data_IF_627154078195
#
_entry.id   IF_627154078195
#
_cell.length_a   1.000
_cell.length_b   1.000
_cell.length_c   1.000
_cell.angle_alpha   90.00
_cell.angle_beta   90.00
_cell.angle_gamma   90.00
#
_symmetry.space_group_name_H-M   'P 1'
#
loop_
_entity.id
_entity.type
_entity.pdbx_description
1 polymer ?
#
# COMPACT_ATOMS: atom_id res chain seq x y z
N UNK A 1 0.43 -0.74 -20.37
CA UNK A 1 0.19 -0.94 -18.55
C UNK A 1 1.06 -0.89 -17.71
N UNK A 2 1.08 0.09 -16.69
CA UNK A 2 2.51 -0.30 -15.65
C UNK A 2 2.12 -1.71 -14.64
N UNK A 3 3.43 -2.33 -14.55
CA UNK A 3 2.71 -3.81 -13.87
C UNK A 3 2.34 -3.38 -12.35
N UNK A 4 1.31 -4.22 -11.83
CA UNK A 4 1.32 -4.19 -10.57
C UNK A 4 2.37 -4.27 -9.34
N UNK A 5 3.30 -4.94 -10.06
CA UNK A 5 4.72 -4.69 -8.97
C UNK A 5 5.16 -3.22 -8.67
N UNK A 6 5.04 -2.62 -10.03
CA UNK A 6 5.70 -1.22 -10.02
C UNK A 6 4.64 -0.57 -9.55
N UNK A 7 3.27 -0.33 -9.32
CA UNK A 7 2.33 0.49 -8.87
C UNK A 7 2.32 0.06 -7.08
N UNK A 8 2.63 -1.00 -6.32
CA UNK A 8 2.58 -1.63 -5.42
C UNK A 8 3.95 -0.89 -4.88
N UNK A 9 5.36 -1.54 -5.28
CA UNK A 9 6.25 -0.34 -5.41
C UNK A 9 6.19 1.04 -4.69
N UNK A 10 5.64 2.08 -5.80
CA UNK A 10 5.36 3.99 -5.61
C UNK A 10 4.48 3.75 -4.66
N UNK A 11 3.36 2.72 -4.14
CA UNK A 11 2.29 2.89 -3.13
C UNK A 11 3.13 2.28 -1.47
N UNK A 12 4.35 2.03 -1.66
CA UNK A 12 5.18 1.49 -0.51
C UNK A 12 6.21 2.66 -0.08
N UNK A 13 6.80 2.91 -1.46
CA UNK A 13 7.49 4.28 -1.30
C UNK A 13 6.70 6.07 -0.73
N UNK A 14 5.52 5.79 -0.88
CA UNK A 14 4.32 6.98 -0.11
C UNK A 14 3.94 6.63 1.02
N UNK A 15 4.05 5.12 1.29
CA UNK A 15 3.95 5.16 2.75
C UNK A 15 4.96 5.05 3.63
N UNK A 16 6.38 5.46 2.88
CA UNK A 16 7.53 5.40 3.72
C UNK A 16 7.88 6.81 4.45
N UNK A 17 7.21 7.80 3.10
CA UNK A 17 7.17 9.40 3.35
C UNK A 17 5.89 9.56 4.37
N UNK A 18 5.36 8.85 4.14
CA UNK A 18 4.00 9.15 5.18
C UNK A 18 4.51 8.17 6.53
N UNK A 19 5.42 8.08 6.65
CA UNK A 19 6.09 7.51 8.40
C UNK A 19 5.69 6.40 8.61
N UNK A 20 5.38 5.28 7.75
CA UNK A 20 5.25 3.77 7.55
C UNK A 20 6.47 3.40 7.59
N UNK A 21 6.94 2.62 9.27
CA UNK A 21 7.93 1.49 8.75
C UNK A 21 7.81 0.41 7.84
N UNK A 22 8.68 -0.07 7.15
CA UNK A 22 8.24 -1.69 6.40
C UNK A 22 8.22 -2.56 7.01
N UNK A 23 7.47 -3.29 8.15
CA UNK A 23 7.36 -3.96 8.76
C UNK A 23 5.78 -3.27 8.90
N UNK A 24 5.13 -2.57 9.01
CA UNK A 24 3.66 -1.64 9.22
C UNK A 24 3.50 -2.08 7.42
N UNK A 25 4.02 -1.52 6.63
CA UNK A 25 3.59 -1.55 5.45
C UNK A 25 3.37 -3.53 4.74
N UNK A 26 4.61 -4.36 5.48
CA UNK A 26 4.47 -5.81 5.08
C UNK A 26 3.30 -6.45 5.93
N UNK A 27 2.61 -5.74 7.31
CA UNK A 27 1.52 -6.48 8.23
C UNK A 27 0.13 -5.59 7.23
N UNK A 28 0.13 -4.64 6.48
CA UNK A 28 -0.97 -4.38 5.47
C UNK A 28 -1.21 -5.08 4.45
N UNK A 29 0.03 -5.41 3.82
CA UNK A 29 0.09 -6.39 2.83
C UNK A 29 -0.89 -7.87 3.40
N UNK A 30 0.17 -8.35 4.41
CA UNK A 30 -0.78 -9.79 4.61
C UNK A 30 -2.13 -9.65 5.43
N UNK A 31 -2.76 -8.62 5.87
CA UNK A 31 -4.08 -8.22 6.09
C UNK A 31 -4.66 -8.03 4.46
N UNK A 32 -4.35 -7.76 3.51
CA UNK A 32 -5.07 -7.67 2.75
C UNK A 32 -5.60 -8.50 1.42
N UNK A 33 -4.40 -9.49 1.89
CA UNK A 33 -4.14 -10.80 0.69
C UNK A 33 -3.73 -11.79 1.04
N UNK A 34 -3.38 -11.67 2.61
CA UNK A 34 -2.82 -13.41 3.60
C UNK A 34 -1.92 -13.82 2.90
N UNK A 35 -1.16 -13.52 1.97
CA UNK A 35 0.12 -13.51 1.40
C UNK A 35 1.26 -12.39 1.48
N UNK A 36 2.32 -11.81 1.52
CA UNK A 36 3.27 -10.82 0.79
C UNK A 36 3.77 -11.54 -0.85
N UNK A 37 3.67 -12.84 -1.24
CA UNK A 37 4.37 -13.17 -2.77
C UNK A 37 3.53 -12.52 -3.83
N UNK A 38 4.06 -12.08 -4.48
CA UNK A 38 3.18 -10.91 -5.75
C UNK A 38 3.15 -11.97 -6.60
N UNK A 39 3.64 -13.03 -7.03
CA UNK A 39 3.96 -14.00 -8.26
C UNK A 39 3.04 -14.86 -7.86
N UNK A 40 2.61 -15.07 -6.93
CA UNK A 40 1.09 -16.09 -6.62
C UNK A 40 -0.42 -15.22 -6.61
N UNK A 41 -0.01 -13.92 -7.06
CA UNK A 41 -1.42 -13.57 -6.75
C UNK A 41 -2.35 -13.36 -8.19
N UNK A 42 -3.82 -13.66 -8.23
CA UNK A 42 -4.38 -13.50 -8.91
C UNK A 42 -4.79 -11.92 -9.33
N UNK A 43 -5.43 -11.78 -10.24
CA UNK A 43 -5.95 -10.35 -10.73
C UNK A 43 -6.74 -9.81 -9.67
N UNK A 44 -7.80 -10.42 -8.99
CA UNK A 44 -8.23 -10.13 -7.65
C UNK A 44 -7.73 -9.14 -6.43
N UNK A 45 -6.82 -10.64 -6.50
CA UNK A 45 -5.87 -10.56 -5.02
C UNK A 45 -5.04 -9.28 -5.04
N UNK A 46 -4.18 -8.84 -6.49
CA UNK A 46 -3.41 -7.45 -7.61
C UNK A 46 -4.11 -6.42 -6.93
N UNK A 47 -5.75 -6.71 -7.60
CA UNK A 47 -6.45 -5.38 -6.88
C UNK A 47 -6.39 -4.74 -5.70
N UNK A 48 -6.97 -6.01 -4.70
CA UNK A 48 -7.29 -5.68 -3.63
C UNK A 48 -6.14 -5.27 -3.12
N UNK A 49 -4.94 -5.45 -3.09
CA UNK A 49 -3.48 -5.24 -2.54
C UNK A 49 -3.18 -3.63 -2.73
N UNK A 50 -3.49 -3.41 -4.22
CA UNK A 50 -3.56 -1.98 -4.52
C UNK A 50 -4.68 -0.64 -3.78
N UNK A 51 -5.39 -1.36 -3.81
CA UNK A 51 -6.94 -0.74 -3.06
C UNK A 51 -6.62 -0.41 -1.44
N UNK A 52 -5.72 -1.21 -1.03
CA UNK A 52 -5.55 -1.23 0.31
C UNK A 52 -4.42 -0.25 0.41
N UNK A 53 -3.48 -0.75 0.24
CA UNK A 53 -2.45 0.68 0.20
C UNK A 53 -2.44 1.65 -0.35
N UNK A 54 -3.19 1.92 -1.75
CA UNK A 54 -3.73 3.34 -1.49
C UNK A 54 -4.66 4.43 -1.01
N UNK A 55 -5.21 3.11 -0.04
CA UNK A 55 -6.21 4.09 1.05
C UNK A 55 -5.22 4.26 2.08
N UNK A 56 -4.45 3.47 2.40
CA UNK A 56 -3.33 4.23 3.70
C UNK A 56 -2.95 5.44 3.04
N UNK A 57 -2.61 5.33 1.44
CA UNK A 57 -1.90 6.89 1.63
C UNK A 57 -2.80 7.89 1.46
N UNK A 58 -4.09 8.11 1.54
CA UNK A 58 -4.88 8.34 1.54
C UNK A 58 -5.70 9.10 2.88
N UNK A 59 -5.37 7.84 3.69
CA UNK A 59 -5.49 8.56 5.05
C UNK A 59 -4.37 9.47 5.74
N UNK A 60 -3.40 8.97 5.27
CA UNK A 60 -2.04 9.27 5.53
C UNK A 60 -1.73 11.29 5.23
N UNK A 61 -1.99 11.35 4.04
CA UNK A 61 -2.36 12.36 3.37
C UNK A 61 -3.17 13.74 4.08
N UNK A 62 -4.52 13.09 4.29
CA UNK A 62 -5.78 13.50 4.83
C UNK A 62 -5.14 13.79 6.15
N UNK A 63 -4.75 13.15 7.10
CA UNK A 63 -3.85 13.04 8.41
C UNK A 63 -3.23 14.32 8.03
N UNK A 64 -2.41 14.79 7.61
CA UNK A 64 -1.08 15.33 7.46
C UNK A 64 -1.91 16.99 6.53
N UNK A 65 -2.75 16.82 6.00
CA UNK A 65 -3.98 17.85 5.77
C UNK A 65 -4.58 18.49 6.84
N UNK A 66 -5.11 17.77 7.88
CA UNK A 66 -5.92 18.05 8.75
C UNK A 66 -5.12 18.79 10.09
N UNK A 67 -3.78 18.29 10.27
CA UNK A 67 -3.13 18.40 11.62
C UNK A 67 -1.38 19.38 10.99
N UNK A 68 -1.72 19.98 9.96
CA UNK A 68 -0.69 21.12 9.51
C UNK A 68 -1.19 22.42 9.27
N UNK A 69 -1.94 22.55 9.96
CA UNK A 69 -2.05 24.07 10.98
C UNK A 69 -1.76 24.93 11.80
#
# INVERSE_FOLDING_TARGET
MMSVEKQVRKLCKQLIRLGYYPFQIRSMMQEAIGTVIMDDMDEQQQKRLVNVLQKYVELGNDFLLSYSK
#
